data_IF_451680570290
#
_entry.id   IF_451680570290
#
_cell.length_a   1.000
_cell.length_b   1.000
_cell.length_c   1.000
_cell.angle_alpha   90.00
_cell.angle_beta   90.00
_cell.angle_gamma   90.00
#
_symmetry.space_group_name_H-M   'P 1'
#
loop_
_entity.id
_entity.type
_entity.pdbx_description
1 polymer ?
#
# COMPACT_ATOMS: atom_id res chain seq x y z
N UNK A 1 -9.03 -12.11 12.41
CA UNK A 1 -8.01 -11.47 12.12
C UNK A 1 -8.01 -10.46 10.32
N UNK A 2 -7.99 -9.84 10.26
CA UNK A 2 -8.70 -9.28 8.27
C UNK A 2 -7.03 -9.03 7.98
N UNK A 3 -6.30 -8.90 6.99
CA UNK A 3 -5.29 -7.82 6.43
C UNK A 3 -5.83 -7.33 5.37
N UNK A 4 -5.63 -5.94 5.25
CA UNK A 4 -6.01 -5.25 4.33
C UNK A 4 -5.24 -3.58 3.89
N UNK A 5 -5.43 -3.02 3.22
CA UNK A 5 -4.88 -2.13 3.14
C UNK A 5 -5.27 -0.76 4.46
N UNK A 6 -4.08 -0.15 4.16
CA UNK A 6 -4.75 1.10 5.95
C UNK A 6 -5.98 1.69 4.83
N UNK A 7 -5.69 2.32 4.06
CA UNK A 7 -7.28 3.12 3.37
C UNK A 7 -8.42 2.82 3.60
N UNK A 8 -8.73 0.99 3.84
CA UNK A 8 -9.56 0.53 4.33
C UNK A 8 -10.18 0.63 5.62
N UNK A 9 -9.58 1.01 6.70
CA UNK A 9 -9.23 0.87 7.57
C UNK A 9 -10.66 1.93 8.66
N UNK A 10 -10.97 2.84 8.00
CA UNK A 10 -11.96 3.60 8.17
C UNK A 10 -13.42 3.14 7.75
N UNK A 11 -13.63 2.90 6.41
CA UNK A 11 -15.09 1.52 6.17
C UNK A 11 -15.04 0.63 6.86
N UNK A 12 -14.21 0.27 7.22
CA UNK A 12 -14.55 -1.51 8.31
C UNK A 12 -14.83 -0.78 9.37
N UNK A 13 -14.35 0.59 10.18
CA UNK A 13 -14.59 0.94 11.60
C UNK A 13 -16.02 1.22 11.56
N UNK A 14 -16.69 2.59 10.38
CA UNK A 14 -18.29 2.62 10.03
C UNK A 14 -18.99 1.47 9.43
N UNK A 15 -18.89 0.44 8.74
CA UNK A 15 -19.44 -0.39 8.62
C UNK A 15 -19.47 -1.61 9.85
N UNK A 16 -18.66 -1.61 10.81
CA UNK A 16 -18.75 -2.48 12.17
C UNK A 16 -19.85 -2.49 13.19
N UNK A 17 -20.37 -3.28 13.41
CA UNK A 17 -21.03 -2.75 14.62
C UNK A 17 -20.17 -3.46 16.07
N UNK A 18 -19.48 -3.70 15.97
CA UNK A 18 -18.27 -3.93 16.43
C UNK A 18 -16.85 -2.82 16.90
N UNK A 19 -15.97 -3.05 18.67
CA UNK A 19 -15.29 -1.99 18.71
C UNK A 19 -14.01 -3.09 17.43
N UNK A 20 -13.56 -2.19 16.31
CA UNK A 20 -12.21 -2.21 15.30
C UNK A 20 -10.80 -1.76 16.23
N UNK A 21 -10.59 -2.86 16.20
CA UNK A 21 -8.82 -3.14 16.91
C UNK A 21 -7.48 -3.00 15.37
N UNK A 22 -6.78 -2.24 15.36
CA UNK A 22 -6.24 -1.76 14.13
C UNK A 22 -4.38 -2.27 14.90
N UNK A 23 -3.88 -3.35 14.36
CA UNK A 23 -2.28 -3.40 14.73
C UNK A 23 -1.33 -3.33 13.58
N UNK A 24 -0.24 -3.23 13.91
CA UNK A 24 0.74 -3.94 12.85
C UNK A 24 0.57 -5.38 12.31
N UNK A 25 1.00 -5.43 11.14
CA UNK A 25 1.05 -6.60 10.16
C UNK A 25 1.76 -7.71 11.19
N UNK A 26 1.60 -8.68 11.97
CA UNK A 26 2.43 -9.84 12.27
C UNK A 26 3.67 -10.40 11.72
N UNK A 27 4.26 -10.29 12.47
CA UNK A 27 6.09 -11.14 12.21
C UNK A 27 6.38 -11.94 12.88
N UNK A 28 6.98 -12.83 12.84
CA UNK A 28 7.50 -14.06 13.54
C UNK A 28 8.36 -13.49 14.86
N UNK A 29 8.57 -14.43 15.96
CA UNK A 29 9.24 -13.52 17.21
C UNK A 29 10.59 -13.24 17.30
N UNK A 30 10.66 -14.30 15.94
CA UNK A 30 12.60 -14.66 15.81
C UNK A 30 13.37 -13.89 14.67
N UNK A 31 12.24 -13.08 14.42
CA UNK A 31 12.66 -11.92 13.03
C UNK A 31 12.31 -10.47 13.42
N UNK A 32 13.25 -9.74 12.96
CA UNK A 32 13.14 -8.11 13.64
C UNK A 32 12.04 -7.58 12.65
N UNK A 33 11.02 -6.96 13.04
CA UNK A 33 9.99 -6.05 12.09
C UNK A 33 10.96 -4.86 11.19
N UNK A 34 10.23 -5.72 9.78
CA UNK A 34 11.01 -4.67 9.26
C UNK A 34 9.89 -3.67 8.39
N UNK A 35 9.20 -3.31 8.54
CA UNK A 35 8.05 -2.54 8.25
C UNK A 35 6.76 -3.07 6.99
N UNK A 36 6.68 -2.31 6.95
CA UNK A 36 5.30 -2.17 5.33
C UNK A 36 5.81 -1.73 4.23
N UNK A 37 5.42 -2.55 3.28
CA UNK A 37 5.63 -1.64 1.41
C UNK A 37 4.31 -0.55 1.50
N UNK A 38 4.61 0.65 1.50
CA UNK A 38 3.47 1.75 0.53
C UNK A 38 2.95 1.68 -1.05
N UNK A 39 1.93 1.32 -0.84
CA UNK A 39 1.06 1.65 -2.11
C UNK A 39 0.63 3.14 -2.76
N UNK A 40 0.03 3.62 -3.62
CA UNK A 40 -0.67 4.59 -4.22
C UNK A 40 -0.94 4.59 -5.36
N UNK A 41 -1.11 5.95 -5.77
CA UNK A 41 -1.25 6.50 -7.03
C UNK A 41 -0.49 7.54 -7.21
N UNK A 42 0.66 8.07 -8.79
CA UNK A 42 0.24 9.62 -8.88
C UNK A 42 0.08 10.30 -9.98
N UNK A 43 0.43 11.34 -10.08
CA UNK A 43 -0.31 12.13 -11.14
C UNK A 43 0.71 12.85 -11.97
N UNK A 44 1.18 12.50 -13.33
CA UNK A 44 1.57 12.54 -14.55
C UNK A 44 1.10 13.63 -15.11
N UNK A 45 2.42 14.42 -15.90
CA UNK A 45 1.70 15.51 -16.70
C UNK A 45 2.66 15.08 -17.66
N UNK A 46 1.61 15.28 -19.28
CA UNK A 46 1.81 15.01 -20.32
C UNK A 46 2.75 16.56 -21.12
N UNK A 47 3.68 16.40 -21.95
CA UNK A 47 3.94 17.75 -22.33
C UNK A 47 3.39 17.66 -24.13
N UNK A 48 2.15 17.03 -24.21
CA UNK A 48 1.72 17.04 -25.21
C UNK A 48 0.92 18.19 -25.80
N UNK A 49 0.54 19.12 -24.38
CA UNK A 49 -0.24 19.89 -24.14
C UNK A 49 0.01 21.33 -23.93
N UNK A 50 -0.72 22.61 -24.76
CA UNK A 50 -0.02 23.56 -24.66
C UNK A 50 0.65 23.87 -23.25
N UNK A 51 1.33 24.92 -23.58
CA UNK A 51 2.32 25.42 -22.28
C UNK A 51 1.81 25.75 -20.94
N UNK A 52 0.99 26.92 -21.64
CA UNK A 52 -0.03 27.53 -20.85
C UNK A 52 -1.19 26.15 -19.56
N UNK A 53 -1.81 25.27 -20.24
CA UNK A 53 -2.46 23.81 -19.88
C UNK A 53 -1.07 23.42 -18.83
N UNK A 54 0.02 22.42 -19.00
CA UNK A 54 1.36 22.80 -18.50
C UNK A 54 1.15 23.24 -17.13
N UNK A 55 1.55 24.30 -17.41
CA UNK A 55 1.78 26.02 -15.68
C UNK A 55 -0.05 25.61 -14.96
N UNK A 56 -0.72 25.67 -15.62
CA UNK A 56 -2.34 25.27 -14.91
C UNK A 56 -1.96 23.87 -14.31
N UNK A 57 -1.96 22.95 -14.84
CA UNK A 57 -1.62 21.27 -14.32
C UNK A 57 -0.58 21.30 -12.99
N UNK A 58 0.55 22.10 -13.27
CA UNK A 58 1.55 22.05 -12.03
C UNK A 58 0.87 23.04 -10.94
N UNK A 59 0.21 23.89 -11.21
CA UNK A 59 -0.53 24.66 -10.13
C UNK A 59 -0.80 24.03 -9.26
N UNK A 60 -2.04 23.04 -9.83
CA UNK A 60 -3.14 22.26 -9.10
C UNK A 60 -2.20 20.94 -8.44
N UNK A 61 -1.00 20.98 -9.09
CA UNK A 61 -0.37 19.57 -8.29
C UNK A 61 0.39 20.39 -7.31
N UNK A 62 0.67 21.36 -7.12
CA UNK A 62 1.68 22.54 -6.03
C UNK A 62 0.23 22.60 -5.21
N UNK A 63 -0.65 22.72 -5.21
CA UNK A 63 -1.88 23.00 -4.41
C UNK A 63 -2.33 22.01 -3.66
N UNK A 64 -2.23 20.42 -4.43
CA UNK A 64 -2.82 19.30 -3.99
C UNK A 64 -1.82 18.49 -2.77
N UNK A 65 -0.31 19.61 -2.88
CA UNK A 65 0.64 19.00 -2.15
C UNK A 65 0.65 20.13 -0.47
N UNK A 66 -0.80 21.05 -0.47
CA UNK A 66 -0.48 21.72 1.04
C UNK A 66 -1.03 20.75 2.21
N UNK A 67 -0.15 21.42 2.90
CA UNK A 67 -0.97 20.47 4.03
C UNK A 67 -2.52 20.41 4.52
N UNK A 68 -3.12 21.58 4.53
CA UNK A 68 -4.72 21.79 4.55
C UNK A 68 -5.65 20.47 3.34
N UNK A 69 -5.18 20.78 2.38
CA UNK A 69 -5.55 20.07 1.42
C UNK A 69 -5.35 18.34 1.53
N UNK A 70 -4.03 18.34 2.05
CA UNK A 70 -3.40 16.82 2.37
C UNK A 70 -4.25 16.11 3.54
N UNK A 71 -4.35 17.03 4.74
CA UNK A 71 -5.05 17.08 5.86
C UNK A 71 -6.39 16.28 5.53
N UNK A 72 -7.02 17.31 4.71
CA UNK A 72 -8.69 16.61 3.80
C UNK A 72 -8.70 15.49 3.31
N UNK A 73 -7.47 14.86 2.85
CA UNK A 73 -7.55 13.77 1.53
C UNK A 73 -7.37 12.98 2.31
N UNK A 74 -6.52 12.89 3.29
CA UNK A 74 -6.14 11.62 4.56
C UNK A 74 -7.67 11.40 5.28
N UNK A 75 -7.90 12.26 5.36
CA UNK A 75 -9.50 12.41 6.35
C UNK A 75 -10.52 11.66 6.09
N UNK A 76 -10.49 12.01 4.63
CA UNK A 76 -11.83 11.03 3.69
C UNK A 76 -11.36 10.65 2.91
N UNK A 77 -10.51 9.76 2.80
CA UNK A 77 -9.77 8.92 2.03
C UNK A 77 -9.20 7.86 2.67
N UNK A 78 -8.49 8.02 3.66
CA UNK A 78 -7.70 7.25 4.75
C UNK A 78 -6.58 6.94 4.01
N UNK A 79 -6.12 7.59 2.73
CA UNK A 79 -4.54 7.51 2.36
C UNK A 79 -3.63 8.50 3.29
N UNK A 80 -2.35 7.75 2.98
CA UNK A 80 -1.49 8.84 3.76
C UNK A 80 -1.04 10.30 3.01
N UNK A 81 -0.68 10.95 4.02
CA UNK A 81 -0.43 12.40 3.48
C UNK A 81 1.13 12.35 2.92
N UNK A 82 0.97 12.96 1.67
CA UNK A 82 2.88 13.16 1.27
C UNK A 82 3.15 14.42 2.07
N UNK A 83 2.61 15.44 2.53
CA UNK A 83 2.75 16.33 3.29
C UNK A 83 2.76 16.53 5.04
N UNK A 84 3.94 15.79 5.31
CA UNK A 84 4.32 15.53 7.25
C UNK A 84 3.73 16.63 7.78
N UNK A 85 3.77 17.73 8.09
CA UNK A 85 2.87 19.38 8.29
C UNK A 85 0.80 18.54 8.17
N UNK A 86 0.70 17.99 7.57
CA UNK A 86 -0.88 17.59 7.21
C UNK A 86 -1.44 16.91 8.62
N UNK A 87 -0.37 15.93 9.09
CA UNK A 87 -0.53 15.58 10.55
C UNK A 87 -0.84 16.35 11.68
N UNK A 88 -0.30 17.71 11.60
CA UNK A 88 -0.31 18.72 12.50
C UNK A 88 -1.39 19.50 12.50
N UNK A 89 -2.33 19.61 11.01
CA UNK A 89 -3.81 20.08 10.96
C UNK A 89 -4.41 19.69 12.39
N UNK A 90 -5.44 20.61 12.77
CA UNK A 90 -6.49 20.83 13.27
C UNK A 90 -7.46 19.31 13.38
N UNK A 91 -7.69 18.90 11.62
CA UNK A 91 -8.43 18.14 11.26
C UNK A 91 -8.31 17.04 11.12
N UNK A 92 -6.40 16.42 11.03
CA UNK A 92 -5.98 15.35 11.23
C UNK A 92 -6.07 14.68 12.80
N UNK A 93 -5.88 15.54 13.86
CA UNK A 93 -5.89 15.26 15.35
C UNK A 93 -7.49 15.34 15.72
N UNK A 94 -8.09 16.04 15.33
CA UNK A 94 -9.69 15.60 15.84
C UNK A 94 -9.78 13.80 15.44
N UNK A 95 -9.69 14.04 13.71
CA UNK A 95 -9.79 12.38 13.75
C UNK A 95 -9.11 11.26 14.34
N UNK A 96 -7.99 11.53 14.76
CA UNK A 96 -6.98 10.64 15.63
C UNK A 96 -7.39 10.84 17.14
N UNK A 97 -8.11 11.55 17.45
CA UNK A 97 -9.01 11.59 19.10
C UNK A 97 -10.06 10.95 18.50
N UNK A 98 -10.98 10.78 17.64
CA UNK A 98 -12.44 10.05 17.67
C UNK A 98 -12.38 8.53 17.25
N UNK A 99 -10.96 8.47 16.36
CA UNK A 99 -10.43 7.32 15.25
C UNK A 99 -9.35 6.75 15.91
N UNK A 100 -8.58 6.59 16.79
CA UNK A 100 -7.14 6.37 17.24
C UNK A 100 -6.72 5.26 16.38
N UNK A 101 -7.39 4.16 15.97
CA UNK A 101 -6.72 3.27 15.08
C UNK A 101 -6.29 3.62 13.94
N UNK A 102 -7.01 4.67 13.30
CA UNK A 102 -6.00 5.56 11.98
C UNK A 102 -4.78 5.44 12.30
N UNK A 103 -4.41 6.09 13.69
CA UNK A 103 -2.77 6.77 13.95
C UNK A 103 -1.96 5.72 13.70
N UNK A 104 -2.28 4.36 13.93
CA UNK A 104 -1.44 2.94 13.95
C UNK A 104 -0.77 2.81 12.96
N UNK A 105 -1.63 2.92 11.74
CA UNK A 105 -1.28 2.22 10.35
C UNK A 105 0.01 3.56 9.52
N UNK A 106 -0.16 4.91 10.45
CA UNK A 106 0.68 5.54 10.18
C UNK A 106 1.64 5.70 11.15
N UNK A 107 1.94 5.02 12.00
CA UNK A 107 3.03 5.01 12.41
C UNK A 107 3.89 3.69 12.38
N UNK A 108 3.06 2.47 11.64
CA UNK A 108 3.84 1.74 10.98
C UNK A 108 4.30 1.82 9.82
N UNK A 109 3.83 2.84 9.21
CA UNK A 109 4.34 3.41 7.63
C UNK A 109 5.88 4.24 7.82
N UNK A 110 5.90 5.30 9.19
CA UNK A 110 6.86 6.19 9.80
C UNK A 110 8.08 5.08 10.22
N UNK A 111 7.67 4.21 10.87
CA UNK A 111 8.90 3.22 11.45
C UNK A 111 9.35 2.21 10.41
N UNK A 112 8.86 1.90 9.66
CA UNK A 112 9.25 1.17 8.16
C UNK A 112 10.60 1.70 7.69
N UNK A 113 11.91 1.13 7.93
CA UNK A 113 12.88 1.26 7.01
C UNK A 113 12.99 1.17 5.80
N UNK A 114 13.46 1.85 5.14
CA UNK A 114 13.48 1.90 3.46
C UNK A 114 14.42 0.67 3.13
N UNK A 115 14.14 -0.56 2.16
CA UNK A 115 14.49 -1.53 2.26
C UNK A 115 14.50 -2.18 0.82
N UNK A 116 14.64 -2.64 0.08
CA UNK A 116 15.00 -3.61 -0.93
C UNK A 116 13.40 -4.43 -0.92
N UNK A 117 12.78 -5.02 0.47
CA UNK A 117 11.93 -5.64 0.96
C UNK A 117 10.89 -4.71 0.97
N UNK A 118 11.17 -3.71 1.61
CA UNK A 118 9.54 -2.29 1.61
C UNK A 118 9.27 -1.48 0.75
N UNK A 119 10.12 -1.15 -0.11
CA UNK A 119 9.63 -1.02 -1.76
C UNK A 119 8.76 -1.60 -2.58
N UNK A 120 8.77 -2.73 -2.38
CA UNK A 120 8.19 -3.94 -3.32
C UNK A 120 8.49 -4.26 -4.24
N UNK A 121 8.21 -5.30 -4.61
CA UNK A 121 8.57 -6.10 -5.74
C UNK A 121 8.43 -5.46 -6.96
N UNK A 122 9.66 -5.27 -8.02
CA UNK A 122 9.80 -4.88 -9.10
C UNK A 122 9.61 -5.95 -10.07
N UNK A 123 8.98 -6.69 -10.57
CA UNK A 123 9.18 -7.73 -11.59
C UNK A 123 8.33 -7.69 -12.94
N UNK A 124 9.06 -7.88 -13.83
CA UNK A 124 7.72 -7.54 -15.08
C UNK A 124 7.02 -8.74 -15.30
N UNK A 125 6.87 -10.00 -14.51
CA UNK A 125 5.27 -10.44 -14.54
C UNK A 125 4.73 -10.38 -13.07
N UNK A 126 4.61 -9.56 -12.53
CA UNK A 126 3.62 -9.07 -11.55
C UNK A 126 2.37 -10.05 -11.33
N UNK A 127 1.28 -9.57 -12.34
CA UNK A 127 0.39 -10.23 -12.02
C UNK A 127 0.30 -11.72 -12.16
N UNK A 128 0.85 -12.47 -12.96
CA UNK A 128 1.38 -13.82 -12.99
C UNK A 128 1.35 -14.30 -11.90
N UNK A 129 2.76 -13.56 -10.98
CA UNK A 129 3.15 -14.04 -9.54
C UNK A 129 2.03 -13.47 -8.67
N UNK A 130 1.42 -12.12 -8.20
CA UNK A 130 -0.05 -12.58 -7.72
C UNK A 130 -0.71 -13.62 -7.77
N UNK A 131 -1.50 -14.12 -8.90
CA UNK A 131 -2.35 -15.13 -9.36
C UNK A 131 -1.66 -16.54 -8.77
N UNK A 132 -0.64 -16.42 -8.71
CA UNK A 132 0.16 -18.10 -8.49
C UNK A 132 0.26 -17.97 -6.53
N UNK A 133 0.01 -16.27 -6.28
CA UNK A 133 0.00 -16.66 -4.52
C UNK A 133 -1.22 -17.09 -4.46
N UNK A 134 -2.38 -16.32 -4.95
CA UNK A 134 -3.90 -16.29 -4.71
C UNK A 134 -4.08 -17.87 -4.54
N UNK A 135 -3.84 -18.91 -5.94
CA UNK A 135 -4.25 -20.20 -6.13
C UNK A 135 -3.26 -21.14 -5.26
N UNK A 136 -2.28 -20.52 -4.67
CA UNK A 136 -1.49 -20.82 -3.62
C UNK A 136 -2.79 -21.03 -1.97
N UNK A 137 -2.71 -19.94 -1.59
CA UNK A 137 -3.52 -19.55 -0.76
C UNK A 137 -5.36 -20.45 -0.81
N UNK A 138 -5.97 -20.46 -1.85
CA UNK A 138 -6.87 -21.35 -2.52
C UNK A 138 -6.77 -22.71 -1.90
N UNK A 139 -5.63 -23.03 -2.59
CA UNK A 139 -5.14 -24.63 -2.13
C UNK A 139 -5.25 -24.77 -0.56
N UNK A 140 -4.84 -23.85 -0.19
CA UNK A 140 -4.40 -24.12 1.66
C UNK A 140 -5.42 -24.05 2.24
N UNK A 141 -6.29 -23.47 1.88
CA UNK A 141 -8.06 -23.71 2.54
C UNK A 141 -8.35 -24.76 1.90
N UNK A 142 -8.17 -25.48 1.11
CA UNK A 142 -8.49 -26.79 0.69
C UNK A 142 -7.98 -27.97 1.44
N UNK A 143 -6.51 -27.65 2.22
CA UNK A 143 -6.28 -28.74 3.34
C UNK A 143 -4.56 -28.88 2.87
N UNK A 144 -4.19 -28.31 1.46
CA UNK A 144 -3.04 -28.64 0.89
C UNK A 144 -1.94 -27.93 1.89
N UNK A 145 -0.73 -28.68 2.17
CA UNK A 145 0.72 -28.54 2.60
C UNK A 145 1.17 -26.99 2.17
N UNK A 146 0.71 -26.14 3.28
CA UNK A 146 1.56 -24.69 2.95
C UNK A 146 2.82 -24.34 2.42
N UNK A 147 3.89 -24.91 2.28
CA UNK A 147 4.85 -25.20 2.13
C UNK A 147 4.99 -25.81 0.30
N UNK A 148 4.40 -26.86 0.49
CA UNK A 148 3.95 -27.45 -0.75
C UNK A 148 3.29 -25.99 -2.14
N UNK A 149 2.58 -25.38 -1.94
CA UNK A 149 1.90 -24.70 -2.10
C UNK A 149 2.34 -23.65 -2.36
N UNK A 150 3.17 -23.31 -1.43
CA UNK A 150 4.23 -21.92 -2.11
C UNK A 150 5.31 -22.12 -2.90
N UNK A 151 6.00 -23.66 -2.28
CA UNK A 151 7.05 -24.06 -3.31
C UNK A 151 6.57 -24.21 -5.25
N UNK A 152 5.07 -24.52 -4.84
CA UNK A 152 4.72 -24.26 -6.69
C UNK A 152 4.51 -22.93 -7.08
N UNK A 153 3.84 -21.98 -6.26
CA UNK A 153 3.88 -20.56 -6.37
C UNK A 153 5.10 -19.63 -7.01
N UNK A 154 6.26 -20.14 -6.39
CA UNK A 154 7.26 -19.71 -6.51
C UNK A 154 8.29 -20.52 -8.19
N UNK A 155 7.99 -21.47 -8.06
CA UNK A 155 8.27 -22.13 -8.87
C UNK A 155 7.26 -21.70 -10.49
N UNK A 156 6.31 -21.48 -10.51
CA UNK A 156 5.71 -20.88 -11.64
C UNK A 156 5.99 -19.43 -11.69
N UNK A 157 6.29 -18.40 -10.54
CA UNK A 157 6.34 -17.16 -10.78
C UNK A 157 8.22 -17.28 -11.46
N UNK A 158 9.12 -18.04 -10.65
CA UNK A 158 10.36 -18.00 -11.63
C UNK A 158 10.47 -18.41 -12.79
N UNK A 159 9.33 -19.69 -13.28
CA UNK A 159 8.96 -19.80 -14.87
C UNK A 159 8.66 -18.95 -16.18
N UNK A 160 7.67 -18.01 -15.09
CA UNK A 160 6.92 -16.68 -16.24
C UNK A 160 8.23 -15.70 -16.15
N UNK A 161 9.54 -15.25 -15.09
CA UNK A 161 9.75 -14.50 -15.18
C UNK A 161 11.44 -14.65 -16.47
N UNK A 162 11.76 -16.34 -15.97
CA UNK A 162 12.35 -16.46 -17.24
C UNK A 162 11.95 -16.36 -18.76
N UNK A 163 10.44 -16.68 -18.85
CA UNK A 163 9.81 -16.23 -20.16
C UNK A 163 10.03 -14.84 -20.08
N UNK A 164 10.07 -13.86 -19.34
CA UNK A 164 9.95 -12.77 -19.45
C UNK A 164 10.91 -12.03 -19.74
N UNK A 165 12.26 -12.46 -19.19
CA UNK A 165 13.80 -12.56 -19.30
C UNK A 165 14.24 -12.52 -21.34
N UNK A 166 13.83 -13.76 -21.47
CA UNK A 166 14.16 -14.25 -22.88
C UNK A 166 13.52 -13.40 -24.09
N UNK A 167 12.41 -12.77 -23.84
CA UNK A 167 11.52 -12.17 -24.74
C UNK A 167 12.06 -11.05 -24.76
N UNK A 168 12.50 -10.26 -23.63
CA UNK A 168 13.09 -8.75 -23.37
C UNK A 168 14.57 -8.73 -23.74
N UNK A 169 15.04 -9.62 -23.98
CA UNK A 169 16.50 -9.62 -24.76
C UNK A 169 16.63 -9.61 -26.27
N UNK A 170 15.52 -8.90 -26.73
CA UNK A 170 15.56 -8.73 -28.21
C UNK A 170 16.04 -7.31 -28.53
#
# INVERSE_FOLDING_TARGET
MYLDSSAGVRNVIDSSKFNVGVAYIPYPEDVKQNGVVIGGASLWMTNMVAEETQKGAWDFMKYLTKADVQAKWHTETGYFSINPDAYNEPLVKQQYEKYPQLKVTVEQLQATKPSVATQGALISVFPESRDAVVKALEAMYDGKNSKEALDEAAKTTDRAISISNRTNQK
#
